data_IF_070978758391
#
_entry.id   IF_070978758391
#
_cell.length_a   1.000
_cell.length_b   1.000
_cell.length_c   1.000
_cell.angle_alpha   90.00
_cell.angle_beta   90.00
_cell.angle_gamma   90.00
#
_symmetry.space_group_name_H-M   'P 1'
#
loop_
_entity.id
_entity.type
_entity.pdbx_description
1 polymer ?
#
# COMPACT_ATOMS: atom_id res chain seq x y z
N UNK A 1 -7.39 13.67 -1.78
CA UNK A 1 -6.80 12.73 -1.89
C UNK A 1 -5.26 13.20 -1.11
N UNK A 2 -4.45 12.17 -0.17
CA UNK A 2 -3.34 12.70 0.40
C UNK A 2 -2.55 12.43 -0.08
N UNK A 3 -1.46 13.02 -1.40
CA UNK A 3 -0.21 12.90 -1.70
C UNK A 3 1.20 12.48 -1.27
N UNK A 4 1.41 10.94 -1.45
CA UNK A 4 2.01 10.38 -0.57
C UNK A 4 3.92 10.41 -1.02
N UNK A 5 3.68 10.98 -2.49
CA UNK A 5 5.03 10.68 -3.35
C UNK A 5 6.32 10.61 -2.76
N UNK A 6 6.35 11.83 -1.64
CA UNK A 6 7.68 12.03 -1.56
C UNK A 6 8.09 10.98 -0.53
N UNK A 7 7.07 10.21 0.41
CA UNK A 7 7.39 8.90 1.27
C UNK A 7 7.87 7.76 0.29
N UNK A 8 6.68 7.75 -0.41
CA UNK A 8 7.54 6.96 -1.84
C UNK A 8 8.72 6.64 -2.48
N UNK A 9 9.41 7.83 -2.79
CA UNK A 9 10.61 8.16 -3.05
C UNK A 9 11.68 7.61 -2.11
N UNK A 10 11.65 8.17 -0.65
CA UNK A 10 12.52 7.62 0.51
C UNK A 10 11.89 6.09 0.38
N UNK A 11 10.88 5.13 0.81
CA UNK A 11 10.99 4.37 1.23
C UNK A 11 11.38 3.48 0.20
N UNK A 12 11.32 3.38 -1.71
CA UNK A 12 11.77 3.00 -2.58
C UNK A 12 13.57 3.00 -2.73
N UNK A 13 14.26 3.91 -2.62
CA UNK A 13 15.54 4.55 -1.93
C UNK A 13 15.84 3.55 -1.05
N UNK A 14 15.31 3.06 0.07
CA UNK A 14 15.95 2.07 1.14
C UNK A 14 16.43 0.62 0.24
N UNK A 15 17.47 0.29 0.65
CA UNK A 15 18.11 -1.12 0.10
C UNK A 15 17.64 -2.14 0.66
N UNK A 16 16.55 -1.98 2.16
CA UNK A 16 15.83 -2.91 2.40
C UNK A 16 14.83 -2.34 3.47
N UNK A 17 12.98 -2.76 2.74
CA UNK A 17 12.28 -2.11 3.33
C UNK A 17 12.17 -3.22 4.79
N UNK A 18 12.67 -2.66 5.77
CA UNK A 18 12.24 -2.85 7.29
C UNK A 18 11.35 -2.28 7.74
N UNK A 19 10.92 -2.98 8.98
CA UNK A 19 10.15 -1.87 9.71
C UNK A 19 10.22 -0.94 10.46
N UNK A 20 11.58 -0.62 11.51
CA UNK A 20 12.27 -0.12 11.45
C UNK A 20 12.67 1.68 10.46
N UNK A 21 13.36 1.11 9.18
CA UNK A 21 13.30 1.97 8.60
C UNK A 21 12.02 2.80 7.54
N UNK A 22 11.06 1.56 7.94
CA UNK A 22 10.08 2.40 7.03
C UNK A 22 9.41 3.60 8.18
N UNK A 23 9.47 3.18 9.34
CA UNK A 23 8.98 3.73 10.64
C UNK A 23 9.55 4.97 10.56
N UNK A 24 11.05 5.20 10.54
CA UNK A 24 11.59 6.19 10.45
C UNK A 24 11.49 7.33 9.31
N UNK A 25 11.08 6.77 8.22
CA UNK A 25 11.10 7.59 6.98
C UNK A 25 9.54 7.73 7.17
N UNK A 26 7.99 7.19 7.82
CA UNK A 26 7.48 7.93 8.12
C UNK A 26 7.19 8.88 9.42
N UNK A 27 7.98 9.06 9.91
CA UNK A 27 8.14 9.55 11.24
C UNK A 27 9.07 11.04 11.12
N UNK A 28 9.99 10.95 10.16
CA UNK A 28 10.57 12.18 9.71
C UNK A 28 9.66 13.08 8.15
N UNK A 29 8.75 12.17 7.93
CA UNK A 29 7.61 12.88 6.75
C UNK A 29 6.59 13.60 7.81
N UNK A 30 6.60 13.68 9.14
CA UNK A 30 6.12 14.28 10.28
C UNK A 30 4.22 13.44 10.21
N UNK A 31 4.50 12.02 10.02
CA UNK A 31 3.19 10.91 10.24
C UNK A 31 3.30 10.64 11.35
N UNK A 32 1.63 10.91 12.55
CA UNK A 32 1.51 10.18 13.88
C UNK A 32 1.51 8.92 14.12
N UNK A 33 2.74 8.65 14.41
CA UNK A 33 2.79 6.99 15.38
C UNK A 33 1.63 6.93 16.58
N UNK A 34 1.37 5.65 16.53
CA UNK A 34 0.72 4.85 17.59
C UNK A 34 1.41 4.09 18.44
N UNK A 35 1.01 3.72 19.04
CA UNK A 35 1.69 2.87 20.27
C UNK A 35 2.77 1.45 19.24
N UNK A 36 4.14 1.25 19.66
CA UNK A 36 5.11 0.32 19.13
C UNK A 36 4.19 -0.79 19.49
N UNK A 37 4.06 -1.88 18.24
CA UNK A 37 3.80 -3.15 18.82
C UNK A 37 4.73 -4.36 19.44
N UNK A 38 3.95 -4.44 21.01
CA UNK A 38 5.04 -5.48 21.79
C UNK A 38 6.09 -6.46 20.93
N UNK A 39 5.25 -7.00 19.95
CA UNK A 39 5.49 -8.28 19.12
C UNK A 39 6.59 -7.82 18.16
N UNK A 40 6.84 -6.66 17.43
CA UNK A 40 7.69 -6.40 16.23
C UNK A 40 8.56 -5.26 17.23
N UNK A 41 8.14 -4.23 18.15
CA UNK A 41 9.02 -3.52 19.04
C UNK A 41 9.09 -2.01 18.10
N UNK A 42 8.40 -2.08 16.72
CA UNK A 42 8.18 -0.86 16.08
C UNK A 42 6.49 -0.01 16.11
N UNK A 43 6.49 1.32 15.91
CA UNK A 43 4.75 0.97 15.23
C UNK A 43 4.75 1.05 14.09
N UNK A 44 3.28 0.14 13.79
CA UNK A 44 2.97 -0.36 12.81
C UNK A 44 1.59 0.63 11.83
N UNK A 45 1.55 1.34 13.22
CA UNK A 45 -0.66 2.04 12.44
C UNK A 45 0.87 3.73 12.87
N UNK A 46 -0.21 4.89 11.69
CA UNK A 46 0.51 5.69 11.57
C UNK A 46 -0.84 6.76 10.26
N UNK A 47 -1.09 8.18 10.98
CA UNK A 47 -1.55 9.36 10.58
C UNK A 47 -1.40 10.23 9.96
N UNK A 48 -1.56 10.76 8.98
CA UNK A 48 -1.01 11.91 8.79
C UNK A 48 -2.59 12.75 8.04
N UNK A 49 -3.40 13.84 8.25
CA UNK A 49 -4.50 14.44 8.14
C UNK A 49 -6.10 13.41 7.74
N UNK A 50 -6.28 12.94 6.68
CA UNK A 50 -7.32 12.11 6.28
C UNK A 50 -6.84 10.56 5.71
N UNK A 51 -5.66 10.57 5.59
CA UNK A 51 -4.74 9.34 5.32
C UNK A 51 -4.00 8.57 6.32
N UNK A 52 -3.78 7.39 6.44
CA UNK A 52 -3.73 6.14 7.40
C UNK A 52 -2.55 5.86 6.71
N UNK A 53 -1.35 4.95 6.89
CA UNK A 53 -0.60 4.44 7.06
C UNK A 53 -0.08 2.77 8.15
N UNK A 54 -0.07 2.11 7.05
CA UNK A 54 0.68 0.79 8.05
C UNK A 54 1.63 0.00 7.44
N UNK A 55 2.26 -0.62 8.56
CA UNK A 55 3.65 -0.88 8.22
C UNK A 55 3.57 -2.63 8.64
N UNK A 56 2.99 -3.28 7.40
CA UNK A 56 2.69 -4.76 8.04
C UNK A 56 3.94 -5.88 7.85
N UNK A 57 4.19 -7.37 8.15
CA UNK A 57 4.91 -8.32 8.46
C UNK A 57 5.81 -8.08 9.53
N UNK A 58 6.25 -9.72 10.21
CA UNK A 58 6.87 -9.70 11.32
C UNK A 58 8.58 -9.90 11.31
N UNK A 59 9.08 -9.47 9.52
CA UNK A 59 10.34 -9.36 9.51
C UNK A 59 10.86 -10.24 8.48
N UNK A 60 11.76 -10.22 8.07
CA UNK A 60 13.06 -9.41 8.12
C UNK A 60 12.68 -7.67 6.83
N UNK A 61 11.78 -8.20 5.46
CA UNK A 61 11.52 -7.72 4.90
C UNK A 61 9.73 -7.21 4.94
N UNK A 62 9.00 -5.81 5.11
CA UNK A 62 8.09 -5.70 5.42
C UNK A 62 7.15 -4.85 3.98
N UNK A 63 5.66 -4.72 4.40
CA UNK A 63 5.12 -3.74 3.46
C UNK A 63 4.36 -2.80 4.35
N UNK A 64 4.58 -2.02 3.25
CA UNK A 64 4.15 -0.39 3.96
C UNK A 64 2.39 -0.03 2.99
N UNK A 65 1.67 0.32 3.30
CA UNK A 65 0.22 0.55 2.82
C UNK A 65 0.13 1.81 3.08
N UNK A 66 -0.52 2.82 1.93
CA UNK A 66 -1.13 4.15 2.49
C UNK A 66 -2.47 4.01 2.13
N UNK A 67 -3.68 3.95 3.02
CA UNK A 67 -4.83 4.64 2.40
C UNK A 67 -4.98 6.25 2.50
N UNK A 68 -5.02 6.32 1.22
CA UNK A 68 -5.05 7.78 0.70
C UNK A 68 -6.36 8.40 0.26
N UNK A 69 -7.51 7.46 0.53
CA UNK A 69 -8.73 7.67 0.24
C UNK A 69 -9.43 6.71 0.57
N UNK A 70 -10.58 6.50 1.21
CA UNK A 70 -11.82 5.85 1.72
C UNK A 70 -13.01 6.96 1.94
N UNK A 71 -14.04 5.60 1.85
CA UNK A 71 -15.80 5.82 2.02
C UNK A 71 -15.97 4.81 2.62
N UNK A 72 -16.62 5.00 3.79
CA UNK A 72 -17.43 4.05 4.80
C UNK A 72 -18.70 3.91 3.98
N UNK A 73 -18.82 2.13 4.24
CA UNK A 73 -20.21 1.72 3.92
C UNK A 73 -21.10 2.34 5.08
N UNK A 74 -22.17 3.16 5.16
CA UNK A 74 -23.13 3.33 6.19
C UNK A 74 -23.81 2.32 6.08
N UNK A 75 -23.51 2.31 7.36
CA UNK A 75 -24.62 0.98 8.42
C UNK A 75 -26.34 1.45 8.14
N UNK A 76 -26.55 2.51 7.74
CA UNK A 76 -28.08 2.76 7.60
C UNK A 76 -28.59 2.42 6.44
N UNK A 77 -28.05 2.10 5.52
CA UNK A 77 -28.20 1.24 3.97
C UNK A 77 -28.77 -0.15 4.31
N UNK A 78 -30.06 0.19 3.67
CA UNK A 78 -31.39 -0.85 3.31
C UNK A 78 -30.71 -2.29 3.20
N UNK A 79 -30.02 -2.01 2.03
CA UNK A 79 -29.32 -3.17 1.82
C UNK A 79 -27.85 -2.73 1.11
N UNK A 80 -26.49 -3.36 1.93
CA UNK A 80 -25.37 -2.52 1.46
C UNK A 80 -24.56 -3.10 0.42
N UNK A 81 -25.15 -4.56 0.05
CA UNK A 81 -24.82 -5.04 -1.20
C UNK A 81 -24.96 -3.96 -2.55
N UNK A 82 -26.17 -3.90 -2.27
CA UNK A 82 -26.92 -2.90 -3.67
C UNK A 82 -26.20 -1.46 -3.82
N UNK A 83 -25.13 -0.74 -2.47
CA UNK A 83 -25.12 -0.04 -3.04
C UNK A 83 -23.07 -0.05 -2.71
N UNK A 84 -22.70 -1.34 -2.78
CA UNK A 84 -21.32 -1.67 -2.24
C UNK A 84 -20.86 -1.41 -3.88
N UNK A 85 -21.54 -1.71 -5.57
CA UNK A 85 -20.87 -1.25 -6.58
C UNK A 85 -20.76 0.02 -6.75
N UNK A 86 -21.84 0.95 -6.22
CA UNK A 86 -21.38 2.06 -6.48
C UNK A 86 -20.12 2.66 -5.79
N UNK A 87 -19.94 2.51 -4.73
CA UNK A 87 -18.52 2.68 -3.57
C UNK A 87 -16.99 1.99 -4.31
N UNK A 88 -17.57 1.07 -5.10
CA UNK A 88 -16.55 0.33 -6.22
C UNK A 88 -16.43 1.43 -7.19
N UNK A 89 -17.02 1.35 -7.86
CA UNK A 89 -16.90 2.61 -9.02
C UNK A 89 -16.44 3.97 -8.90
N UNK A 90 -16.96 4.48 -7.54
CA UNK A 90 -16.42 5.95 -7.05
C UNK A 90 -14.75 5.68 -7.00
N UNK A 91 -14.49 4.04 -5.83
CA UNK A 91 -12.92 4.07 -5.83
C UNK A 91 -12.10 4.15 -6.80
N UNK A 92 -12.97 3.33 -8.35
CA UNK A 92 -12.38 3.13 -9.20
C UNK A 92 -12.27 4.32 -9.94
N UNK A 93 -12.88 5.03 -10.27
CA UNK A 93 -12.85 6.52 -11.06
C UNK A 93 -11.82 7.55 -10.22
N UNK A 94 -11.11 6.89 -8.99
CA UNK A 94 -10.06 8.16 -8.54
C UNK A 94 -9.01 7.34 -8.61
N UNK A 95 -8.79 6.01 -9.16
CA UNK A 95 -7.58 5.32 -9.33
C UNK A 95 -6.69 5.87 -10.32
N UNK A 96 -6.92 6.22 -11.66
CA UNK A 96 -6.67 7.10 -12.29
C UNK A 96 -6.16 8.29 -12.51
N UNK A 97 -6.64 9.11 -11.66
CA UNK A 97 -6.17 10.28 -10.60
C UNK A 97 -4.92 10.02 -10.02
N UNK A 98 -4.86 8.96 -9.54
CA UNK A 98 -3.98 8.66 -8.34
C UNK A 98 -2.28 7.89 -9.58
N UNK A 99 -2.86 7.26 -10.60
CA UNK A 99 -1.96 6.32 -11.35
C UNK A 99 -1.90 8.27 -11.77
N UNK A 100 -2.03 8.83 -12.48
CA UNK A 100 -1.11 9.75 -13.01
C UNK A 100 -0.46 10.91 -12.65
N UNK A 101 -0.63 11.00 -10.67
CA UNK A 101 -0.04 11.49 -9.96
C UNK A 101 1.17 11.06 -9.89
N UNK A 102 1.22 9.54 -9.97
CA UNK A 102 2.71 8.73 -9.58
C UNK A 102 3.33 8.89 -10.62
N UNK A 103 3.03 9.06 -12.06
CA UNK A 103 3.14 8.72 -13.03
C UNK A 103 3.76 9.69 -13.16
N UNK A 104 3.48 11.27 -13.16
CA UNK A 104 3.92 12.44 -13.58
C UNK A 104 5.06 13.16 -12.17
N UNK A 105 4.71 12.95 -10.59
CA UNK A 105 5.34 12.74 -9.66
C UNK A 105 7.02 12.27 -9.89
N UNK A 106 7.65 12.41 -8.98
CA UNK A 106 9.17 12.28 -8.40
C UNK A 106 9.44 11.13 -8.89
N UNK A 107 8.68 9.73 -8.70
CA UNK A 107 8.74 8.74 -8.47
C UNK A 107 8.68 8.20 -10.39
N UNK A 108 7.49 9.17 -10.94
CA UNK A 108 7.54 8.20 -12.80
C UNK A 108 8.42 8.23 -13.53
N UNK A 109 9.58 8.49 -13.35
CA UNK A 109 10.73 8.04 -14.68
C UNK A 109 11.44 7.00 -14.15
N UNK A 110 10.83 6.73 -12.49
CA UNK A 110 11.83 5.01 -11.97
C UNK A 110 10.33 4.20 -12.07
N UNK A 111 9.35 4.26 -12.22
CA UNK A 111 8.51 3.32 -12.65
C UNK A 111 8.40 2.65 -13.82
N UNK A 112 8.64 1.30 -13.65
CA UNK A 112 8.19 0.29 -14.80
C UNK A 112 7.50 -0.49 -15.09
N UNK A 113 6.82 -0.81 -16.05
CA UNK A 113 5.39 -1.31 -16.05
C UNK A 113 5.37 -2.82 -16.10
N UNK A 114 5.41 -3.86 -15.82
CA UNK A 114 4.98 -5.66 -15.58
C UNK A 114 4.15 -5.55 -15.77
N UNK A 115 4.48 -6.91 -16.92
CA UNK A 115 3.31 -7.61 -17.41
C UNK A 115 2.75 -9.01 -16.41
N UNK A 116 4.24 -9.16 -15.70
CA UNK A 116 3.65 -9.99 -14.05
C UNK A 116 2.42 -9.45 -13.33
N UNK A 117 1.96 -10.57 -12.33
CA UNK A 117 1.01 -10.26 -11.52
C UNK A 117 2.21 -9.98 -10.56
N UNK A 118 1.99 -8.71 -10.16
CA UNK A 118 2.71 -7.77 -9.10
C UNK A 118 1.75 -7.81 -7.77
N UNK A 119 0.80 -8.56 -7.66
CA UNK A 119 -0.11 -7.87 -6.73
C UNK A 119 -0.09 -8.63 -5.38
N UNK A 120 0.96 -9.93 -5.54
CA UNK A 120 1.27 -11.14 -4.39
C UNK A 120 -0.27 -11.90 -3.90
N UNK A 121 -1.01 -11.84 -5.10
CA UNK A 121 -2.23 -12.78 -4.34
C UNK A 121 -3.15 -12.12 -3.59
N UNK A 122 -3.24 -10.79 -3.17
CA UNK A 122 -4.13 -9.72 -2.74
C UNK A 122 -5.30 -9.51 -3.82
N UNK A 123 -6.14 -9.21 -3.28
CA UNK A 123 -7.28 -9.19 -4.23
C UNK A 123 -8.04 -7.50 -4.53
N UNK A 124 -7.59 -7.03 -5.21
CA UNK A 124 -8.16 -5.82 -5.44
C UNK A 124 -8.91 -5.68 -6.92
N UNK A 125 -9.88 -4.88 -6.10
CA UNK A 125 -10.71 -4.48 -7.39
C UNK A 125 -10.59 -3.84 -8.59
N UNK A 126 -9.90 -3.16 -8.64
CA UNK A 126 -9.34 -2.41 -9.72
C UNK A 126 -7.74 -2.06 -9.02
N UNK A 127 -6.65 -1.61 -10.31
CA UNK A 127 -5.28 -1.77 -10.00
C UNK A 127 -3.94 -1.37 -10.85
N UNK A 128 -3.37 -0.72 -10.21
CA UNK A 128 -1.95 -0.47 -11.58
C UNK A 128 -0.99 -0.88 -10.46
N UNK A 129 -0.05 -1.69 -10.96
CA UNK A 129 1.58 -2.06 -10.26
C UNK A 129 2.85 -1.61 -10.98
N UNK A 130 3.95 -1.55 -10.41
CA UNK A 130 5.04 -1.22 -11.11
C UNK A 130 6.39 -1.70 -10.67
N UNK A 131 7.32 -1.66 -11.08
CA UNK A 131 8.23 -2.09 -10.10
C UNK A 131 9.36 -0.63 -10.24
N UNK A 132 9.89 -0.61 -9.06
CA UNK A 132 11.31 0.42 -9.10
C UNK A 132 12.09 0.43 -8.25
N UNK A 133 13.41 0.07 -8.92
CA UNK A 133 14.63 -0.04 -7.46
C UNK A 133 14.21 -1.57 -7.04
N UNK A 134 14.38 -2.37 -7.08
CA UNK A 134 13.88 -3.56 -6.78
C UNK A 134 13.24 -4.05 -5.74
N UNK A 135 12.21 -2.93 -5.94
CA UNK A 135 10.60 -3.23 -5.34
C UNK A 135 9.56 -2.81 -6.10
N UNK A 136 8.17 -3.77 -5.36
CA UNK A 136 6.91 -3.13 -5.99
C UNK A 136 6.32 -1.96 -5.46
N UNK A 137 5.83 -0.81 -6.48
CA UNK A 137 4.80 0.16 -5.88
C UNK A 137 3.48 -0.55 -6.71
N UNK A 138 2.42 -0.03 -5.90
CA UNK A 138 0.92 -0.77 -6.28
C UNK A 138 -0.44 0.46 -6.19
N UNK A 139 -0.78 1.03 -6.87
CA UNK A 139 -2.10 1.85 -6.41
C UNK A 139 -3.77 0.58 -6.89
N UNK A 140 -4.20 0.48 -6.15
CA UNK A 140 -5.05 -0.14 -6.11
C UNK A 140 -6.39 0.30 -5.18
N UNK A 141 -7.73 -0.17 -5.89
CA UNK A 141 -8.68 -0.53 -4.92
C UNK A 141 -9.22 -1.65 -3.91
N UNK A 142 -9.51 -1.35 -2.80
CA UNK A 142 -9.64 -2.68 -1.95
C UNK A 142 -10.96 -2.86 -1.48
N UNK A 143 -11.39 -3.79 -0.82
CA UNK A 143 -12.60 -3.73 -0.14
C UNK A 143 -12.13 -4.69 0.87
N UNK A 144 -10.84 -4.60 2.24
CA UNK A 144 -11.07 -5.42 3.10
C UNK A 144 -12.53 -6.07 3.88
N UNK A 145 -13.03 -7.81 4.50
CA UNK A 145 -14.21 -7.56 4.52
C UNK A 145 -15.38 -6.71 4.64
N UNK A 146 -16.86 -7.36 5.01
CA UNK A 146 -18.08 -7.26 4.69
C UNK A 146 -17.89 -6.20 5.83
N UNK A 147 -17.85 -5.34 6.87
CA UNK A 147 -17.70 -4.39 7.39
C UNK A 147 -16.76 -3.06 7.34
N UNK A 148 -15.91 -3.21 6.47
CA UNK A 148 -15.01 -1.85 6.57
C UNK A 148 -14.73 -1.44 5.18
N UNK A 149 -14.60 0.29 4.83
CA UNK A 149 -14.68 1.26 3.74
C UNK A 149 -13.99 0.58 3.03
N UNK A 150 -14.56 1.04 1.82
CA UNK A 150 -14.10 0.91 0.21
C UNK A 150 -12.54 1.92 0.59
N UNK A 151 -11.37 1.19 0.37
CA UNK A 151 -10.00 2.31 0.14
C UNK A 151 -9.73 2.21 -1.12
N UNK A 152 -8.74 3.18 -1.65
CA UNK A 152 -7.98 3.79 -2.49
C UNK A 152 -6.77 3.45 -1.62
N UNK A 153 -5.54 2.57 -1.90
CA UNK A 153 -4.89 2.42 -1.07
C UNK A 153 -3.17 2.62 -2.12
N UNK A 154 -2.25 3.13 -1.53
CA UNK A 154 -0.64 3.15 -2.69
C UNK A 154 0.30 1.57 -1.71
N UNK A 155 0.83 0.88 -1.98
CA UNK A 155 1.46 -0.39 -1.16
C UNK A 155 2.74 -0.22 -1.73
N UNK A 156 3.54 -0.13 -1.01
CA UNK A 156 5.20 -0.52 -1.18
C UNK A 156 5.55 -1.67 -0.35
N UNK A 157 6.93 -2.74 -1.44
CA UNK A 157 7.15 -3.74 -0.77
C UNK A 157 8.67 -4.48 -1.51
N UNK A 158 9.37 -4.80 -0.72
CA UNK A 158 10.43 -5.51 -1.45
C UNK A 158 9.93 -6.49 -2.53
N UNK A 159 10.50 -6.61 -4.28
CA UNK A 159 10.46 -7.47 -5.12
C UNK A 159 11.20 -8.72 -4.47
N UNK A 160 10.87 -9.99 -4.70
CA UNK A 160 11.58 -10.81 -4.27
C UNK A 160 11.43 -11.71 -3.19
N UNK A 161 11.12 -10.88 -2.13
CA UNK A 161 10.82 -11.22 -0.16
C UNK A 161 9.84 -12.66 -0.28
N UNK A 162 9.53 -12.79 -1.53
CA UNK A 162 8.62 -14.35 -1.33
C UNK A 162 9.14 -15.94 -2.27
N UNK A 163 10.54 -15.84 -2.43
CA UNK A 163 11.20 -17.01 -2.79
C UNK A 163 12.96 -16.89 -2.00
N UNK A 164 12.61 -17.69 -0.77
CA UNK A 164 13.72 -18.46 -0.39
C UNK A 164 13.68 -19.62 -1.39
N UNK A 165 14.60 -19.60 -2.73
CA UNK A 165 15.41 -20.73 -3.28
C UNK A 165 15.34 -21.69 -2.11
N UNK A 166 14.76 -22.50 -1.74
CA UNK A 166 15.04 -23.95 -1.26
C UNK A 166 15.62 -24.40 -2.41
N UNK A 167 16.77 -24.20 -2.69
CA UNK A 167 17.56 -24.64 -3.55
C UNK A 167 18.47 -26.66 -2.76
N UNK A 168 16.79 -26.91 -2.39
CA UNK A 168 16.84 -28.70 -2.01
C UNK A 168 17.21 -29.23 -3.22
N UNK A 169 18.82 -29.47 -3.70
CA UNK A 169 19.01 -30.25 -5.00
C UNK A 169 18.62 -31.70 -4.54
N UNK A 170 17.07 -32.13 -4.59
CA UNK A 170 16.98 -33.65 -4.97
C UNK A 170 17.75 -34.21 -5.93
N UNK A 171 18.73 -35.03 -5.41
CA UNK A 171 19.78 -35.75 -5.75
C UNK A 171 19.23 -37.58 -5.42
#
# INVERSE_FOLDING_TARGET
MVDVSAELVRLTDLDELTGPAAAAVLDAAGWEGGRANPATEWVTSWRRDDAHAWIQGDGPSVQVEFTVWHRDVEEEWPDPDTYIDDLYDAASAELPGLVAQLESGPLGARLESSEEDLTDGADYIDHTAWRVSGKVVLAGVKHDDTDVPVQLVVVVRDYGAGVEDDGGEWL
#
